data_IF_625995974953
#
_entry.id   IF_625995974953
#
_cell.length_a   1.000
_cell.length_b   1.000
_cell.length_c   1.000
_cell.angle_alpha   90.00
_cell.angle_beta   90.00
_cell.angle_gamma   90.00
#
_symmetry.space_group_name_H-M   'P 1'
#
loop_
_entity.id
_entity.type
_entity.pdbx_description
1 polymer ?
#
# COMPACT_ATOMS: atom_id res chain seq x y z
N UNK A 1 -10.74 -21.01 -12.52
CA UNK A 1 -9.72 -21.87 -13.05
C UNK A 1 -8.65 -20.13 -13.23
N UNK A 2 -7.65 -20.46 -12.31
CA UNK A 2 -6.12 -19.49 -11.79
C UNK A 2 -5.13 -19.42 -13.33
N UNK A 3 -5.26 -18.78 -13.61
CA UNK A 3 -4.54 -18.47 -14.98
C UNK A 3 -3.30 -17.57 -15.00
N UNK A 4 -2.33 -17.64 -15.50
CA UNK A 4 -1.23 -16.28 -15.71
C UNK A 4 -1.50 -15.49 -16.39
N UNK A 5 -0.45 -14.58 -16.10
CA UNK A 5 -1.13 -13.11 -17.06
C UNK A 5 0.24 -12.41 -17.68
N UNK A 6 0.60 -13.19 -19.00
CA UNK A 6 2.11 -13.43 -19.81
C UNK A 6 2.09 -11.56 -20.57
N UNK A 7 1.00 -10.72 -20.51
CA UNK A 7 1.11 -9.44 -20.90
C UNK A 7 -0.78 -8.81 -20.84
N UNK A 8 -0.94 -7.84 -21.28
CA UNK A 8 -1.83 -7.14 -21.27
C UNK A 8 -1.73 -6.18 -22.30
N UNK A 9 -3.15 -6.57 -23.20
CA UNK A 9 -3.37 -5.20 -23.82
C UNK A 9 -4.08 -4.01 -22.81
N UNK A 10 -3.79 -2.62 -24.03
CA UNK A 10 -4.40 -1.81 -23.20
C UNK A 10 -5.90 -1.66 -22.57
N UNK A 11 -6.78 -2.70 -23.26
CA UNK A 11 -8.34 -2.96 -22.75
C UNK A 11 -8.02 -3.74 -21.42
N UNK A 12 -7.33 -4.63 -21.49
CA UNK A 12 -7.23 -5.41 -20.40
C UNK A 12 -6.94 -4.94 -19.18
N UNK A 13 -5.58 -4.28 -19.63
CA UNK A 13 -4.82 -3.28 -18.46
C UNK A 13 -6.03 -2.51 -17.67
N UNK A 14 -6.59 -2.23 -18.70
CA UNK A 14 -8.32 -0.69 -18.43
C UNK A 14 -9.24 -1.58 -17.68
N UNK A 15 -9.60 -2.63 -17.98
CA UNK A 15 -10.49 -3.76 -17.03
C UNK A 15 -10.05 -4.55 -16.12
N UNK A 16 -8.58 -4.47 -15.70
CA UNK A 16 -8.10 -4.97 -14.69
C UNK A 16 -7.82 -3.96 -13.52
N UNK A 17 -7.74 -2.25 -13.86
CA UNK A 17 -7.66 -1.60 -13.09
C UNK A 17 -8.96 -1.15 -12.95
N UNK A 18 -10.22 -1.62 -13.51
CA UNK A 18 -11.32 -1.14 -12.79
C UNK A 18 -11.94 -2.44 -12.25
N UNK A 19 -11.67 -3.48 -11.97
CA UNK A 19 -11.59 -4.72 -11.18
C UNK A 19 -10.87 -4.25 -10.16
N UNK A 20 -10.06 -3.82 -9.65
CA UNK A 20 -8.80 -3.37 -8.93
C UNK A 20 -9.71 -2.33 -7.68
N UNK A 21 -10.26 -1.58 -8.34
CA UNK A 21 -10.93 -0.41 -7.91
C UNK A 21 -11.71 -0.42 -6.89
N UNK A 22 -11.55 0.76 -5.39
CA UNK A 22 -12.38 0.00 -4.90
C UNK A 22 -11.93 -0.18 -3.71
N UNK A 23 -11.07 -1.10 -3.50
CA UNK A 23 -10.15 -1.81 -2.76
C UNK A 23 -8.94 -1.91 -2.36
N UNK A 24 -8.30 -1.56 -1.15
CA UNK A 24 -7.03 -1.26 -1.24
C UNK A 24 -6.43 -2.69 -1.47
N UNK A 25 -7.29 -4.01 -1.78
CA UNK A 25 -6.28 -4.86 -2.01
C UNK A 25 -6.30 -5.44 -3.34
N UNK A 26 -7.47 -4.48 -4.03
CA UNK A 26 -7.22 -4.46 -5.90
C UNK A 26 -5.77 -3.30 -6.42
N UNK A 27 -6.08 -2.46 -5.59
CA UNK A 27 -5.35 -1.36 -5.65
C UNK A 27 -3.62 -1.88 -5.47
N UNK A 28 -3.55 -2.54 -4.15
CA UNK A 28 -1.57 -3.18 -3.77
C UNK A 28 -1.70 -3.89 -5.04
N UNK A 29 -2.46 -4.91 -5.17
CA UNK A 29 -2.19 -5.88 -6.40
C UNK A 29 -2.04 -5.50 -7.60
N UNK A 30 -2.72 -4.36 -7.75
CA UNK A 30 -2.04 -3.29 -9.18
C UNK A 30 -1.12 -2.87 -9.11
N UNK A 31 -0.58 -2.29 -7.94
CA UNK A 31 0.43 -1.19 -8.22
C UNK A 31 1.86 -2.02 -8.99
N UNK A 32 2.13 -2.92 -8.26
CA UNK A 32 3.22 -3.24 -9.24
C UNK A 32 2.93 -3.63 -10.70
N UNK A 33 2.00 -3.88 -10.84
CA UNK A 33 1.92 -3.96 -12.52
C UNK A 33 1.35 -2.80 -13.25
N UNK A 34 0.90 -1.78 -12.64
CA UNK A 34 0.59 -0.32 -13.23
C UNK A 34 2.29 0.42 -13.28
N UNK A 35 2.64 -0.12 -12.19
CA UNK A 35 4.26 0.54 -12.45
C UNK A 35 5.30 0.32 -12.72
N UNK A 36 5.23 -1.33 -13.21
CA UNK A 36 6.63 -1.85 -14.51
C UNK A 36 6.29 -2.79 -15.49
N UNK A 37 4.66 -3.30 -15.72
CA UNK A 37 3.93 -4.18 -16.45
C UNK A 37 4.13 -5.44 -16.12
N UNK A 38 4.53 -6.33 -16.55
CA UNK A 38 4.22 -7.60 -16.36
C UNK A 38 5.84 -8.35 -17.25
N UNK A 39 6.62 -7.62 -17.84
CA UNK A 39 7.70 -7.84 -18.64
C UNK A 39 9.20 -8.12 -17.30
N UNK A 40 8.99 -8.30 -16.65
CA UNK A 40 10.21 -8.27 -15.26
C UNK A 40 10.16 -9.42 -14.34
N UNK A 41 11.37 -10.56 -14.61
CA UNK A 41 11.14 -11.43 -13.59
C UNK A 41 10.44 -11.09 -11.87
N UNK A 42 10.47 -10.37 -10.98
CA UNK A 42 10.42 -9.57 -10.30
C UNK A 42 8.34 -9.42 -10.00
N UNK A 43 8.41 -9.35 -11.04
CA UNK A 43 6.42 -9.14 -11.53
C UNK A 43 5.92 -10.11 -11.97
N UNK A 44 4.97 -10.78 -11.30
CA UNK A 44 4.34 -11.75 -11.81
C UNK A 44 2.46 -11.48 -11.25
N UNK A 45 1.68 -12.20 -12.23
CA UNK A 45 0.02 -11.94 -12.01
C UNK A 45 -0.93 -13.06 -12.52
N UNK A 46 -2.13 -13.30 -11.92
CA UNK A 46 -2.50 -14.46 -12.13
C UNK A 46 -3.91 -13.95 -11.99
N UNK A 47 -4.98 -14.59 -12.62
CA UNK A 47 -6.19 -13.88 -12.52
C UNK A 47 -7.39 -15.50 -12.41
N UNK A 48 -8.19 -15.34 -11.49
CA UNK A 48 -9.38 -16.34 -11.56
C UNK A 48 -10.39 -15.69 -12.33
N UNK A 49 -11.04 -16.50 -13.31
CA UNK A 49 -12.51 -16.32 -14.02
C UNK A 49 -13.59 -17.16 -13.77
N UNK A 50 -14.56 -17.01 -13.41
CA UNK A 50 -15.91 -17.81 -13.78
C UNK A 50 -16.94 -17.06 -14.52
N UNK A 51 -17.41 -18.31 -15.18
CA UNK A 51 -18.33 -17.67 -16.55
C UNK A 51 -18.37 -16.63 -17.30
N UNK A 52 -16.35 -16.26 -17.32
CA UNK A 52 -15.86 -14.93 -18.14
C UNK A 52 -15.92 -14.09 -17.37
N UNK A 53 -16.27 -13.98 -16.57
CA UNK A 53 -16.20 -12.43 -15.23
C UNK A 53 -14.56 -12.97 -14.61
N UNK A 54 -13.94 -11.67 -14.00
CA UNK A 54 -13.18 -11.91 -13.22
C UNK A 54 -13.63 -12.14 -11.98
N UNK A 55 -13.21 -12.93 -10.91
CA UNK A 55 -13.10 -12.83 -9.65
C UNK A 55 -12.37 -12.83 -8.67
N UNK A 56 -11.18 -13.00 -9.49
CA UNK A 56 -9.98 -12.20 -7.95
C UNK A 56 -8.87 -12.04 -9.06
N UNK A 57 -7.66 -11.76 -8.37
CA UNK A 57 -6.29 -10.87 -9.10
C UNK A 57 -5.54 -10.87 -7.94
N UNK A 58 -4.22 -11.57 -8.78
CA UNK A 58 -2.96 -12.01 -7.72
C UNK A 58 -2.43 -11.01 -7.95
N UNK A 59 -1.60 -10.47 -7.59
CA UNK A 59 -0.15 -10.55 -7.73
C UNK A 59 0.94 -10.66 -7.04
N UNK A 60 2.85 -10.79 -7.91
CA UNK A 60 3.38 -11.51 -6.71
C UNK A 60 4.73 -9.85 -7.22
N UNK A 61 5.09 -9.21 -6.18
CA UNK A 61 6.00 -8.24 -6.46
C UNK A 61 7.35 -8.76 -5.66
N UNK A 62 8.39 -9.35 -6.41
CA UNK A 62 9.50 -9.98 -5.34
C UNK A 62 9.19 -11.02 -4.56
N UNK A 63 9.17 -11.50 -3.05
CA UNK A 63 8.51 -12.24 -2.65
C UNK A 63 7.24 -11.77 -1.90
N UNK A 64 6.67 -10.51 -2.24
CA UNK A 64 5.12 -10.68 -1.60
C UNK A 64 4.17 -10.73 -2.43
N UNK A 65 3.55 -11.58 -2.14
CA UNK A 65 1.93 -12.03 -2.75
C UNK A 65 0.89 -11.02 -2.38
N UNK A 66 -0.13 -10.50 -3.20
CA UNK A 66 -0.99 -9.54 -2.80
C UNK A 66 -2.57 -10.26 -3.38
N UNK A 67 -3.98 -10.71 -3.01
CA UNK A 67 -4.70 -11.42 -3.55
C UNK A 67 -5.66 -10.18 -3.32
N UNK A 68 -6.41 -10.05 -4.39
CA UNK A 68 -7.91 -9.30 -3.93
C UNK A 68 -8.67 -10.53 -5.10
N UNK A 69 -9.91 -10.31 -4.45
CA UNK A 69 -11.20 -11.29 -5.28
C UNK A 69 -12.71 -10.36 -4.34
N UNK A 70 -13.37 -11.35 -5.56
CA UNK A 70 -14.86 -10.82 -5.16
C UNK A 70 -15.58 -11.97 -3.99
N UNK A 71 -16.76 -12.00 -3.50
CA UNK A 71 -17.41 -12.93 -2.89
C UNK A 71 -17.54 -14.39 -3.75
N UNK A 72 -17.55 -13.80 -5.24
CA UNK A 72 -18.04 -15.14 -5.89
C UNK A 72 -16.79 -15.89 -6.55
N UNK A 73 -15.62 -15.89 -6.08
CA UNK A 73 -14.63 -15.98 -6.14
C UNK A 73 -14.47 -17.79 -5.83
N UNK A 74 -13.86 -18.48 -6.35
CA UNK A 74 -13.29 -19.80 -5.97
C UNK A 74 -12.05 -19.80 -4.37
N UNK A 75 -12.40 -19.53 -3.53
CA UNK A 75 -12.05 -19.38 -2.33
C UNK A 75 -10.81 -21.14 -2.41
N UNK A 76 -11.92 -21.80 -2.78
CA UNK A 76 -10.91 -23.21 -2.42
C UNK A 76 -9.37 -23.32 -3.10
N UNK A 77 -10.07 -23.08 -4.43
CA UNK A 77 -8.85 -22.83 -5.70
C UNK A 77 -7.48 -21.65 -5.13
N UNK A 78 -7.98 -20.30 -4.65
CA UNK A 78 -7.12 -19.46 -4.23
C UNK A 78 -5.81 -19.83 -3.21
N UNK A 79 -6.74 -20.52 -2.12
CA UNK A 79 -6.12 -21.20 -1.27
C UNK A 79 -4.85 -22.39 -1.56
N UNK A 80 -5.26 -22.95 -2.61
CA UNK A 80 -4.89 -24.24 -2.69
C UNK A 80 -3.59 -23.70 -4.10
N UNK A 81 -3.93 -22.61 -4.75
CA UNK A 81 -3.04 -22.05 -5.18
C UNK A 81 -2.04 -21.44 -4.62
N UNK A 82 -1.99 -20.57 -3.48
CA UNK A 82 -1.18 -19.51 -3.04
C UNK A 82 -0.29 -20.94 -2.02
N UNK A 83 -0.57 -21.98 -1.71
CA UNK A 83 0.38 -23.05 -1.44
C UNK A 83 1.15 -23.16 -2.50
N UNK A 84 1.34 -23.19 -3.52
CA UNK A 84 1.75 -23.62 -4.74
C UNK A 84 2.47 -22.51 -5.19
N UNK A 85 2.56 -21.04 -5.21
CA UNK A 85 3.56 -20.37 -6.20
C UNK A 85 4.28 -19.97 -5.34
N UNK A 86 4.37 -20.36 -3.78
CA UNK A 86 5.41 -19.98 -2.94
C UNK A 86 5.51 -18.08 -2.81
N UNK A 87 5.83 -17.85 -1.66
CA UNK A 87 5.86 -16.30 -0.95
C UNK A 87 6.77 -16.58 0.15
N UNK A 88 7.30 -14.84 0.24
CA UNK A 88 7.87 -14.59 1.71
C UNK A 88 6.96 -13.81 2.27
N UNK A 89 5.73 -12.85 1.62
CA UNK A 89 4.77 -12.80 2.89
C UNK A 89 3.85 -12.47 1.90
N UNK A 90 2.60 -12.75 1.95
CA UNK A 90 0.92 -12.75 1.94
C UNK A 90 -0.09 -11.63 2.21
N UNK A 91 -0.56 -11.04 1.52
CA UNK A 91 -1.32 -10.02 1.42
C UNK A 91 -2.72 -10.31 1.03
N UNK A 92 -3.92 -9.90 1.99
CA UNK A 92 -5.41 -10.10 1.53
C UNK A 92 -5.72 -9.78 2.65
N UNK A 93 -7.60 -9.83 2.29
CA UNK A 93 -8.35 -9.86 3.11
C UNK A 93 -8.42 -10.78 4.23
N UNK A 94 -8.94 -10.57 5.30
CA UNK A 94 -9.21 -11.03 6.46
C UNK A 94 -9.58 -12.23 6.47
N UNK A 95 -11.01 -12.33 5.76
CA UNK A 95 -12.05 -13.08 5.50
C UNK A 95 -11.73 -13.86 4.59
N UNK A 96 -10.89 -13.62 3.47
CA UNK A 96 -10.45 -14.65 2.63
C UNK A 96 -9.50 -15.63 3.46
N UNK A 97 -8.41 -15.06 3.77
CA UNK A 97 -7.04 -15.93 4.46
C UNK A 97 -7.11 -16.33 6.42
N UNK A 98 -8.85 -15.67 6.45
CA UNK A 98 -8.92 -16.97 7.97
C UNK A 98 -9.44 -17.72 7.50
N UNK A 99 -8.80 -18.49 8.88
CA UNK A 99 -8.58 -20.40 7.97
C UNK A 99 -7.45 -20.55 7.41
N UNK A 100 -6.88 -20.02 6.87
CA UNK A 100 -5.42 -20.82 6.37
C UNK A 100 -4.40 -21.22 7.66
N UNK A 101 -3.64 -21.82 7.34
CA UNK A 101 -2.62 -22.74 8.43
C UNK A 101 -1.59 -21.59 8.72
N UNK A 102 -1.67 -20.86 8.01
CA UNK A 102 -0.62 -19.59 8.48
C UNK A 102 -1.15 -18.56 9.27
N UNK A 103 -0.25 -18.71 10.18
CA UNK A 103 -0.70 -17.41 11.05
C UNK A 103 0.31 -16.11 10.81
N UNK A 104 -0.77 -15.14 10.94
CA UNK A 104 0.28 -13.69 10.65
C UNK A 104 -0.23 -12.30 11.46
N UNK A 105 -0.24 -11.35 11.14
CA UNK A 105 -0.58 -9.93 10.98
C UNK A 105 -2.08 -9.33 10.92
N UNK A 106 -3.00 -9.24 11.71
CA UNK A 106 -4.21 -8.75 11.50
C UNK A 106 -3.93 -7.45 11.52
N UNK A 107 -4.97 -6.57 10.88
CA UNK A 107 -5.19 -5.32 11.03
C UNK A 107 -6.35 -4.45 10.15
N UNK A 108 -6.28 -3.34 10.08
CA UNK A 108 -7.55 -2.25 10.10
C UNK A 108 -7.23 -1.88 8.44
N UNK A 109 -7.82 -1.83 7.55
CA UNK A 109 -7.84 -1.12 6.16
C UNK A 109 -8.75 -0.17 6.42
N UNK A 110 -8.25 1.42 6.39
CA UNK A 110 -8.94 2.74 6.87
C UNK A 110 -8.61 3.02 5.21
N UNK A 111 -9.82 3.70 4.86
CA UNK A 111 -10.61 4.89 3.96
C UNK A 111 -10.70 6.45 4.26
N UNK A 112 -10.42 7.31 3.96
CA UNK A 112 -11.12 8.04 3.39
C UNK A 112 -11.40 8.48 2.00
N UNK A 113 -12.92 9.00 2.20
CA UNK A 113 -13.70 8.85 0.82
C UNK A 113 -13.49 10.39 0.04
N UNK A 114 -13.16 10.50 -1.38
CA UNK A 114 -13.70 11.79 -2.12
C UNK A 114 -14.11 12.81 -1.65
N UNK A 115 -13.82 14.37 -1.49
CA UNK A 115 -14.15 15.02 -1.39
C UNK A 115 -14.47 14.98 -0.02
N UNK A 116 -13.80 14.45 1.27
CA UNK A 116 -14.00 14.43 2.67
C UNK A 116 -12.43 14.97 2.94
N UNK A 117 -13.20 16.20 3.85
CA UNK A 117 -11.80 16.79 4.55
C UNK A 117 -11.62 16.00 6.00
N UNK A 118 -9.91 15.96 5.83
CA UNK A 118 -9.09 15.26 6.72
C UNK A 118 -9.01 16.56 7.80
N UNK A 119 -9.89 15.93 8.98
CA UNK A 119 -9.87 16.74 9.66
C UNK A 119 -9.28 16.73 11.07
N UNK A 120 -8.05 16.34 10.51
CA UNK A 120 -6.11 16.70 11.43
C UNK A 120 -6.40 18.13 12.08
N UNK A 121 -5.55 17.73 13.10
CA UNK A 121 -4.83 19.32 13.17
C UNK A 121 -3.49 19.42 13.27
N UNK A 122 -2.96 19.91 11.85
CA UNK A 122 -1.47 19.71 11.62
C UNK A 122 -0.71 20.50 12.59
N UNK A 123 0.86 20.00 12.42
CA UNK A 123 1.54 20.83 13.64
C UNK A 123 1.49 22.40 13.66
N UNK A 124 1.94 22.98 14.81
CA UNK A 124 1.88 24.51 15.07
C UNK A 124 3.26 24.88 14.58
N UNK A 125 3.82 24.21 14.71
CA UNK A 125 5.40 24.52 14.73
C UNK A 125 5.69 25.47 13.75
N UNK A 126 6.39 26.29 14.02
CA UNK A 126 6.97 26.94 13.04
C UNK A 126 8.18 26.67 11.55
N UNK A 127 8.65 26.81 10.94
CA UNK A 127 9.81 26.52 10.19
C UNK A 127 9.50 24.87 9.42
N UNK A 128 8.13 24.04 9.18
CA UNK A 128 8.08 23.37 8.69
C UNK A 128 8.36 23.55 7.47
N UNK A 129 8.44 22.25 6.81
CA UNK A 129 9.04 22.18 4.94
C UNK A 129 8.40 20.60 4.82
N UNK A 130 7.80 20.83 3.48
CA UNK A 130 7.22 19.57 3.07
C UNK A 130 8.28 19.55 1.42
N UNK A 131 9.08 18.39 1.82
CA UNK A 131 9.71 17.82 0.54
C UNK A 131 9.37 16.79 -0.04
N UNK A 132 8.68 16.85 -1.46
CA UNK A 132 8.01 15.93 -2.22
C UNK A 132 9.04 15.41 -2.69
N UNK A 133 9.30 14.26 -3.15
CA UNK A 133 9.43 13.70 -4.32
C UNK A 133 11.12 13.44 -4.54
N UNK A 134 11.65 14.22 -3.73
CA UNK A 134 13.31 14.21 -3.34
C UNK A 134 13.29 13.48 -2.08
N UNK A 135 14.81 14.18 -1.15
CA UNK A 135 15.44 13.86 -0.61
C UNK A 135 15.25 12.09 0.11
N UNK A 136 15.41 11.20 -0.82
CA UNK A 136 15.43 9.79 -0.60
C UNK A 136 16.04 8.98 0.81
N UNK A 137 17.20 9.81 0.83
CA UNK A 137 18.66 9.20 1.54
C UNK A 137 18.03 9.40 2.79
N UNK A 138 17.45 10.75 3.19
CA UNK A 138 16.74 11.40 4.78
C UNK A 138 15.07 10.85 4.97
N UNK A 139 14.37 10.21 3.95
CA UNK A 139 13.04 9.53 3.57
C UNK A 139 13.30 7.78 4.50
N UNK A 140 14.50 7.73 3.86
CA UNK A 140 14.50 6.05 4.18
C UNK A 140 14.96 6.40 5.67
N UNK A 141 16.12 6.67 6.11
CA UNK A 141 16.78 7.28 7.55
C UNK A 141 15.71 7.53 8.78
N UNK A 142 15.11 8.68 8.43
CA UNK A 142 13.90 8.42 9.08
C UNK A 142 12.79 7.14 9.38
N UNK A 143 12.64 6.24 8.03
CA UNK A 143 11.79 5.42 8.15
C UNK A 143 11.89 4.37 8.73
N UNK A 144 13.73 3.72 8.44
CA UNK A 144 13.86 3.02 8.68
C UNK A 144 14.42 2.94 10.79
N UNK A 145 14.87 4.04 10.76
CA UNK A 145 14.63 4.83 12.44
C UNK A 145 13.85 4.17 12.93
N UNK A 146 12.34 4.89 12.37
CA UNK A 146 11.14 4.87 13.09
C UNK A 146 10.34 3.61 13.51
N UNK A 147 10.45 2.87 12.18
CA UNK A 147 10.23 1.22 12.38
C UNK A 147 11.03 -0.01 11.36
N UNK A 148 11.89 0.12 12.78
CA UNK A 148 12.76 -1.02 12.43
C UNK A 148 12.25 -2.13 11.98
N UNK A 149 12.58 -2.77 10.63
CA UNK A 149 12.32 -3.88 10.05
C UNK A 149 10.81 -3.75 8.84
N UNK A 150 10.51 -2.38 8.69
CA UNK A 150 9.30 -1.76 7.71
C UNK A 150 10.34 -2.19 6.37
N UNK A 151 11.13 -1.52 5.90
CA UNK A 151 11.78 -1.71 4.62
C UNK A 151 12.47 -3.42 4.61
N UNK A 152 12.34 -3.43 3.13
CA UNK A 152 13.30 -4.79 3.22
C UNK A 152 14.18 -4.82 2.40
N UNK A 153 15.41 -4.82 2.19
CA UNK A 153 16.26 -4.76 1.31
C UNK A 153 17.15 -3.47 1.90
N UNK A 154 18.28 -2.83 1.14
CA UNK A 154 18.93 -1.60 1.72
C UNK A 154 18.60 -0.57 0.73
N UNK A 155 19.49 0.61 1.19
CA UNK A 155 19.20 1.72 0.50
C UNK A 155 18.76 1.89 -1.13
N UNK A 156 20.05 1.31 -1.92
CA UNK A 156 19.95 1.36 -3.17
C UNK A 156 18.46 0.42 -3.76
N UNK A 157 17.97 -0.39 -2.62
CA UNK A 157 16.67 -1.10 -3.81
C UNK A 157 15.78 -0.63 -3.56
N UNK A 158 15.97 0.13 -2.15
CA UNK A 158 14.97 1.35 -2.09
C UNK A 158 14.94 2.49 -3.12
N UNK A 159 15.83 3.11 -3.27
CA UNK A 159 16.22 4.09 -4.11
C UNK A 159 15.82 3.36 -5.80
N UNK A 160 16.18 2.59 -6.08
CA UNK A 160 15.85 1.79 -7.33
C UNK A 160 14.03 1.74 -7.46
N UNK A 161 13.47 1.37 -6.61
CA UNK A 161 12.42 0.79 -6.74
C UNK A 161 11.38 2.34 -6.53
N UNK A 162 11.59 2.83 -5.30
CA UNK A 162 10.70 4.25 -4.96
C UNK A 162 11.19 5.51 -6.44
N UNK A 163 12.43 5.59 -7.04
CA UNK A 163 12.85 6.55 -8.04
C UNK A 163 12.22 5.89 -9.53
N UNK A 164 12.07 5.03 -9.13
CA UNK A 164 11.44 4.11 -10.79
C UNK A 164 9.61 4.80 -10.59
N UNK A 165 9.04 4.15 -9.50
CA UNK A 165 7.75 4.85 -9.32
C UNK A 165 7.27 6.07 -9.26
N UNK A 166 8.06 7.18 -8.39
CA UNK A 166 7.80 8.50 -8.78
C UNK A 166 7.90 8.82 -10.19
N UNK A 167 9.07 8.66 -10.33
CA UNK A 167 9.15 8.74 -12.15
C UNK A 167 8.21 9.13 -13.37
N UNK A 168 7.48 7.13 -13.37
CA UNK A 168 6.34 7.15 -13.41
C UNK A 168 4.82 7.52 -12.90
N UNK A 169 5.03 8.51 -12.06
CA UNK A 169 3.62 9.03 -11.23
C UNK A 169 3.09 8.43 -10.60
N UNK A 170 3.10 6.88 -10.17
CA UNK A 170 2.66 5.73 -9.55
C UNK A 170 2.91 5.44 -7.95
N UNK A 171 3.73 6.43 -7.57
CA UNK A 171 4.11 6.47 -6.08
C UNK A 171 4.51 8.16 -5.95
N UNK A 172 4.62 8.46 -4.57
CA UNK A 172 4.93 9.58 -3.88
C UNK A 172 5.92 9.42 -3.18
N UNK A 173 6.75 10.51 -2.28
CA UNK A 173 7.27 10.05 -1.46
C UNK A 173 7.23 12.24 -0.69
N UNK A 174 6.73 12.04 0.75
CA UNK A 174 6.71 13.07 1.27
C UNK A 174 7.80 13.01 2.74
N UNK A 175 8.62 13.80 2.27
CA UNK A 175 9.24 14.28 4.11
C UNK A 175 9.43 15.36 4.82
N UNK A 176 8.69 15.61 6.09
CA UNK A 176 8.63 16.38 6.58
C UNK A 176 9.85 17.15 7.36
N UNK A 177 10.37 18.22 7.68
CA UNK A 177 11.73 18.99 7.78
C UNK A 177 10.69 19.75 8.93
N UNK A 178 11.81 20.10 9.78
CA UNK A 178 11.38 21.00 11.21
C UNK A 178 12.48 21.57 11.83
N UNK A 179 13.03 22.81 11.10
CA UNK A 179 14.13 23.64 11.58
C UNK A 179 15.14 23.14 10.11
N UNK A 180 14.85 22.88 8.78
CA UNK A 180 15.73 21.84 8.57
C UNK A 180 16.27 20.38 8.62
N UNK A 181 15.73 20.10 10.01
CA UNK A 181 16.36 18.67 10.24
C UNK A 181 14.86 17.64 9.61
N UNK A 182 15.18 16.19 9.11
CA UNK A 182 13.88 15.86 8.66
C UNK A 182 13.66 14.79 10.56
N UNK A 183 11.94 15.09 10.19
CA UNK A 183 11.33 14.50 11.27
C UNK A 183 10.25 13.21 11.07
N UNK A 184 9.32 13.43 10.00
CA UNK A 184 8.61 12.32 9.72
C UNK A 184 8.57 11.82 7.78
N UNK A 185 7.84 11.07 7.69
CA UNK A 185 7.42 10.57 6.49
C UNK A 185 6.25 10.08 5.65
N UNK A 186 6.14 10.27 5.05
CA UNK A 186 4.50 9.62 4.60
C UNK A 186 4.88 9.58 3.29
N UNK A 187 4.51 8.34 2.61
CA UNK A 187 4.35 7.59 1.20
C UNK A 187 2.99 7.45 0.59
N UNK A 188 2.60 7.82 -0.46
CA UNK A 188 1.72 7.17 -1.74
C UNK A 188 2.34 5.95 -2.41
N UNK A 189 2.14 4.79 -1.53
CA UNK A 189 3.38 3.67 -2.39
C UNK A 189 2.57 3.14 -3.42
N UNK A 190 1.02 3.38 -4.11
CA UNK A 190 0.12 3.40 -5.09
C UNK A 190 -0.33 4.69 -5.42
N UNK A 191 -0.68 4.96 -6.53
CA UNK A 191 -1.01 6.16 -6.92
C UNK A 191 -1.93 5.88 -8.16
N UNK A 192 -3.45 5.49 -8.44
CA UNK A 192 -3.93 5.50 -9.85
C UNK A 192 -4.61 7.03 -9.98
N UNK A 193 -5.58 7.11 -11.33
CA UNK A 193 -6.31 8.49 -11.03
C UNK A 193 -7.50 8.72 -10.69
N UNK A 194 -7.99 7.96 -9.71
CA UNK A 194 -8.81 8.62 -8.36
C UNK A 194 -8.47 7.29 -6.93
N UNK A 195 -7.56 6.85 -6.96
CA UNK A 195 -7.26 6.56 -5.41
C UNK A 195 -5.79 6.45 -5.43
N UNK A 196 -5.38 6.54 -3.95
CA UNK A 196 -4.62 6.55 -2.95
C UNK A 196 -4.10 4.96 -2.04
N UNK A 197 -2.97 4.71 -2.38
CA UNK A 197 -3.02 3.83 -0.91
C UNK A 197 -1.30 4.51 -0.23
N UNK A 198 -1.65 5.30 0.86
CA UNK A 198 -0.39 5.69 1.79
C UNK A 198 -0.27 4.29 2.75
N UNK A 199 1.61 4.79 2.95
CA UNK A 199 2.15 3.85 4.10
C UNK A 199 3.37 4.65 4.33
N UNK A 200 4.30 4.37 4.78
CA UNK A 200 5.61 4.81 5.29
C UNK A 200 5.05 5.69 6.37
N UNK A 201 4.05 5.99 7.27
CA UNK A 201 4.03 6.71 7.71
C UNK A 201 4.52 6.68 9.21
N UNK A 202 5.58 7.87 9.55
CA UNK A 202 6.64 7.56 10.29
C UNK A 202 6.66 9.04 10.70
N UNK A 203 7.25 9.05 12.56
CA UNK A 203 7.90 10.26 12.76
C UNK A 203 8.99 9.05 13.93
N UNK A 204 10.32 10.61 13.72
CA UNK A 204 11.23 9.97 14.79
C UNK A 204 10.69 9.43 16.53
N UNK A 205 10.91 8.29 16.79
CA UNK A 205 10.38 8.76 18.40
C UNK A 205 10.70 9.42 19.11
N UNK A 206 11.73 10.38 19.11
CA UNK A 206 12.23 11.59 20.21
C UNK A 206 10.98 12.97 19.47
N UNK A 207 10.63 12.65 17.77
CA UNK A 207 9.25 13.59 17.72
C UNK A 207 8.32 13.39 17.34
N UNK A 208 7.87 12.19 17.99
CA UNK A 208 6.38 11.90 18.10
C UNK A 208 5.42 12.82 19.32
N UNK A 209 4.37 13.17 19.34
CA UNK A 209 3.40 13.58 20.04
C UNK A 209 3.12 15.13 19.66
N UNK A 210 3.96 15.38 18.26
CA UNK A 210 4.08 17.27 17.73
C UNK A 210 2.87 17.01 16.71
N UNK A 211 2.32 16.12 16.03
CA UNK A 211 1.47 16.32 15.42
C UNK A 211 2.05 16.09 13.67
N UNK A 212 3.32 15.59 13.75
CA UNK A 212 4.18 16.13 12.35
C UNK A 212 3.54 14.42 11.43
N UNK A 213 2.99 13.55 11.80
CA UNK A 213 2.39 12.70 11.07
C UNK A 213 1.29 13.28 10.54
N UNK A 214 0.14 13.44 11.03
CA UNK A 214 -1.20 13.85 10.68
C UNK A 214 -0.79 15.46 9.75
N UNK A 215 0.47 16.03 9.79
CA UNK A 215 0.71 17.77 8.84
C UNK A 215 1.06 16.89 7.39
N UNK A 216 1.93 14.90 7.61
CA UNK A 216 2.25 14.64 6.19
C UNK A 216 0.91 13.87 5.65
N UNK A 217 0.19 13.64 6.30
CA UNK A 217 -1.22 13.08 5.90
C UNK A 217 -2.36 14.17 5.21
N UNK A 218 -2.13 15.25 6.34
CA UNK A 218 -3.26 16.13 5.64
C UNK A 218 -2.73 17.15 4.32
N UNK A 219 -1.04 17.21 4.01
CA UNK A 219 -0.32 17.51 2.86
C UNK A 219 -1.26 16.51 1.54
N UNK A 220 -0.71 14.86 1.72
CA UNK A 220 -1.63 14.49 0.89
C UNK A 220 -2.49 14.41 0.63
N UNK A 221 -3.94 14.29 1.10
CA UNK A 221 -4.78 15.07 0.95
C UNK A 221 -5.44 16.31 0.66
N UNK A 222 -4.65 17.53 1.13
CA UNK A 222 -5.10 18.85 0.11
C UNK A 222 -4.18 18.56 -1.46
N UNK A 223 -3.32 17.98 -1.61
CA UNK A 223 -2.98 17.60 -3.00
C UNK A 223 -3.88 16.86 -3.47
N UNK A 224 -4.57 15.74 -3.28
CA UNK A 224 -5.11 14.93 -3.65
C UNK A 224 -7.19 14.88 -3.27
N UNK A 225 -7.22 16.35 -3.42
CA UNK A 225 -8.94 16.23 -2.73
C UNK A 225 -9.90 15.41 -3.29
N UNK A 226 -9.70 14.96 -4.38
CA UNK A 226 -10.43 14.05 -5.51
C UNK A 226 -10.08 12.99 -5.91
N UNK A 227 -8.88 11.95 -4.83
CA UNK A 227 -8.74 11.36 -5.13
C UNK A 227 -9.48 10.27 -3.39
N UNK A 228 -9.57 9.11 -3.79
CA UNK A 228 -10.29 8.20 -2.47
C UNK A 228 -8.60 7.45 -1.72
N UNK A 229 -8.44 7.87 -0.23
CA UNK A 229 -7.37 7.64 0.19
C UNK A 229 -7.40 6.56 1.63
N UNK A 230 -6.04 5.32 0.80
CA UNK A 230 -6.48 4.37 1.79
C UNK A 230 -5.14 4.10 2.56
N UNK A 231 -5.44 3.47 3.77
CA UNK A 231 -4.33 3.06 4.38
C UNK A 231 -4.37 1.47 5.05
N UNK A 232 -3.19 1.13 5.48
CA UNK A 232 -3.21 -0.10 6.48
C UNK A 232 -2.52 0.24 7.77
N UNK A 233 -2.95 -0.58 8.83
CA UNK A 233 -3.16 -0.09 10.27
C UNK A 233 -3.02 -1.18 11.28
N UNK A 234 -2.28 -1.22 12.36
CA UNK A 234 -2.66 -2.05 13.33
C UNK A 234 -3.58 -1.41 14.22
N UNK A 235 -4.34 -2.69 14.69
CA UNK A 235 -5.40 -2.19 15.65
C UNK A 235 -5.23 -1.16 16.46
N UNK A 236 -4.32 -0.94 16.88
CA UNK A 236 -3.68 0.36 18.16
C UNK A 236 -3.76 1.48 17.75
N UNK A 237 -3.69 1.69 16.37
CA UNK A 237 -3.44 2.88 15.52
C UNK A 237 -4.77 3.17 14.82
N UNK A 238 -6.07 2.61 15.23
CA UNK A 238 -7.50 2.75 14.31
C UNK A 238 -7.97 4.01 15.07
N UNK A 239 -7.61 4.26 16.12
CA UNK A 239 -8.24 5.56 16.87
C UNK A 239 -7.65 6.81 15.91
N UNK A 240 -5.88 6.59 15.84
CA UNK A 240 -5.47 7.54 15.76
C UNK A 240 -6.07 7.90 14.32
N UNK A 241 -6.72 7.34 12.72
CA UNK A 241 -6.61 7.38 12.31
C UNK A 241 -8.18 8.02 11.77
N UNK A 242 -8.74 6.86 12.50
CA UNK A 242 -10.78 7.91 12.59
C UNK A 242 -10.61 9.13 13.12
N UNK A 243 -9.96 9.48 14.62
CA UNK A 243 -9.67 11.34 14.55
C UNK A 243 -9.00 12.10 13.17
N UNK A 244 -8.82 11.11 12.32
CA UNK A 244 -8.22 12.21 11.55
C UNK A 244 -9.41 11.89 10.08
N UNK A 245 -10.64 11.56 10.30
CA UNK A 245 -11.69 11.66 9.53
C UNK A 245 -11.60 9.90 8.63
N UNK A 246 -10.84 9.16 8.97
CA UNK A 246 -10.86 7.59 8.29
C UNK A 246 -11.76 6.94 9.04
N UNK A 247 -12.35 6.24 7.93
CA UNK A 247 -13.15 4.91 8.15
C UNK A 247 -12.49 3.84 8.48
N UNK A 248 -12.84 2.78 8.75
CA UNK A 248 -12.13 1.82 8.93
C UNK A 248 -13.28 1.21 8.15
N UNK A 249 -13.01 0.43 6.44
CA UNK A 249 -13.71 -0.32 5.55
C UNK A 249 -13.52 -1.75 5.44
N UNK A 250 -12.49 -2.09 5.89
CA UNK A 250 -12.27 -3.74 5.98
C UNK A 250 -10.93 -4.13 7.19
N UNK A 251 -10.84 -5.41 7.00
CA UNK A 251 -9.62 -6.32 7.96
C UNK A 251 -8.80 -6.86 7.23
N UNK A 252 -7.45 -6.79 7.22
CA UNK A 252 -6.43 -7.52 6.45
C UNK A 252 -5.73 -8.10 7.35
N UNK A 253 -5.56 -9.30 6.60
CA UNK A 253 -3.98 -10.59 7.15
C UNK A 253 -2.84 -10.13 5.88
N UNK A 254 -1.65 -10.36 7.02
CA UNK A 254 0.02 -10.14 6.54
C UNK A 254 0.35 -11.23 6.73
N UNK A 255 0.81 -12.89 6.28
CA UNK A 255 1.56 -13.67 6.46
C UNK A 255 2.97 -13.40 6.01
N UNK A 256 3.48 -14.13 6.66
CA UNK A 256 4.95 -13.83 6.65
C UNK A 256 5.49 -15.49 6.67
N UNK A 257 5.73 -16.01 5.59
CA UNK A 257 6.25 -17.19 5.60
C UNK A 257 6.85 -18.08 6.10
N UNK A 258 6.89 -19.07 7.29
CA UNK A 258 8.61 -19.65 8.42
C UNK A 258 8.90 -20.11 7.25
N UNK A 259 10.19 -19.40 6.94
CA UNK A 259 10.92 -20.57 5.91
C UNK A 259 11.81 -20.71 7.42
N UNK A 260 11.79 -22.38 7.35
CA UNK A 260 12.92 -22.98 7.73
C UNK A 260 13.77 -23.62 7.08
#
# INVERSE_FOLDING_TARGET
MIKFLESLSSTEGDALAAFCEGSVFGLKAFGPVLSYGLGYDFVSAWEQRSEGERTAFLSKYYGTVTVHCTPDADREELLSFLKMVGFSALFGSAELLKNSYLHGTEGCVMALEKGRECTAKGSAEPDLELCWDNDYADFYEVLSESNPGYLTGDYADFLTDFSHRVRHGTAHILLLKSRGRPVATTAALVKTEGELFLGGVATLPEERGKHYASTCLLAFCDRYPEHRVFLCCRPEKQAFYEHLGFAKVNDFLELESSQK
#
